data_IF_657303784119
#
_entry.id   IF_657303784119
#
_cell.length_a   1.000
_cell.length_b   1.000
_cell.length_c   1.000
_cell.angle_alpha   90.00
_cell.angle_beta   90.00
_cell.angle_gamma   90.00
#
_symmetry.space_group_name_H-M   'P 1'
#
loop_
_entity.id
_entity.type
_entity.pdbx_description
1 polymer ?
#
# COMPACT_ATOMS: atom_id res chain seq x y z
N UNK A 1 28.67 -8.80 -39.16
CA UNK A 1 27.41 -8.20 -38.53
C UNK A 1 27.10 -9.08 -39.21
N UNK A 2 26.60 -10.36 -38.40
CA UNK A 2 25.30 -10.94 -38.43
C UNK A 2 23.87 -10.39 -38.11
N UNK A 3 23.19 -10.26 -38.80
CA UNK A 3 21.79 -10.00 -38.65
C UNK A 3 21.03 -10.45 -37.71
N UNK A 4 20.70 -11.14 -36.59
CA UNK A 4 19.65 -12.39 -36.10
C UNK A 4 17.91 -11.15 -36.84
N UNK A 5 17.82 -11.65 -37.56
CA UNK A 5 16.09 -12.11 -38.20
C UNK A 5 16.07 -12.99 -36.71
N UNK A 6 15.08 -13.18 -35.78
CA UNK A 6 14.03 -14.21 -35.00
C UNK A 6 12.93 -13.82 -35.13
N UNK A 7 11.77 -14.76 -35.72
CA UNK A 7 11.15 -15.30 -35.95
C UNK A 7 10.04 -15.01 -34.83
N UNK A 8 8.77 -14.43 -35.57
CA UNK A 8 7.77 -14.35 -35.67
C UNK A 8 6.78 -15.68 -34.52
N UNK A 9 6.76 -15.61 -33.42
CA UNK A 9 5.92 -16.55 -32.37
C UNK A 9 5.25 -15.67 -31.68
N UNK A 10 4.07 -15.52 -33.23
CA UNK A 10 2.80 -15.36 -32.43
C UNK A 10 2.47 -16.35 -31.50
N UNK A 11 1.70 -16.02 -30.38
CA UNK A 11 1.49 -17.64 -29.39
C UNK A 11 2.34 -17.13 -28.41
N UNK A 12 2.32 -16.27 -27.52
CA UNK A 12 2.14 -15.90 -26.33
C UNK A 12 1.69 -16.87 -25.38
N UNK A 13 1.60 -17.26 -23.80
CA UNK A 13 1.11 -18.20 -23.04
C UNK A 13 -0.21 -17.88 -22.58
N UNK A 14 -0.52 -16.99 -23.16
CA UNK A 14 -2.17 -16.07 -22.34
C UNK A 14 -3.33 -16.20 -23.48
N UNK A 15 -3.54 -16.63 -24.32
CA UNK A 15 -4.60 -17.15 -24.89
C UNK A 15 -5.56 -18.62 -23.91
N UNK A 16 -6.23 -17.68 -23.00
CA UNK A 16 -6.76 -18.57 -21.64
C UNK A 16 -6.62 -17.70 -20.57
N UNK A 17 -6.11 -16.40 -20.26
CA UNK A 17 -6.71 -15.76 -19.02
C UNK A 17 -7.57 -14.84 -20.22
N UNK A 18 -8.61 -15.07 -19.96
CA UNK A 18 -10.07 -14.99 -19.75
C UNK A 18 -9.98 -14.96 -18.17
N UNK A 19 -10.27 -13.27 -17.59
CA UNK A 19 -10.41 -12.52 -16.46
C UNK A 19 -12.13 -13.83 -16.47
N UNK A 20 -11.99 -14.88 -15.63
CA UNK A 20 -13.38 -15.52 -15.20
C UNK A 20 -13.84 -14.15 -14.91
N UNK A 21 -14.19 -13.44 -15.10
CA UNK A 21 -15.50 -12.87 -15.13
C UNK A 21 -17.06 -14.02 -14.16
N UNK A 22 -16.26 -14.97 -13.78
CA UNK A 22 -17.84 -15.20 -13.60
C UNK A 22 -18.30 -14.29 -12.37
N UNK A 23 -19.64 -14.49 -12.75
CA UNK A 23 -20.23 -13.37 -11.86
C UNK A 23 -20.65 -14.37 -10.89
N UNK A 24 -19.72 -13.65 -9.80
CA UNK A 24 -20.12 -13.58 -8.38
C UNK A 24 -20.68 -12.13 -8.25
N UNK A 25 -22.01 -12.10 -8.46
CA UNK A 25 -22.78 -11.46 -8.13
C UNK A 25 -22.22 -10.52 -6.75
N UNK A 26 -21.52 -10.30 -6.39
CA UNK A 26 -21.00 -9.47 -5.18
C UNK A 26 -22.56 -8.77 -4.74
N UNK A 27 -23.52 -9.40 -3.41
CA UNK A 27 -24.46 -8.03 -3.49
C UNK A 27 -23.68 -7.07 -3.37
N UNK A 28 -24.59 -6.00 -4.02
CA UNK A 28 -24.40 -4.61 -3.89
C UNK A 28 -23.98 -4.02 -2.27
N UNK A 29 -24.36 -4.47 -1.31
CA UNK A 29 -24.31 -4.35 -0.07
C UNK A 29 -22.57 -4.82 0.35
N UNK A 30 -21.76 -5.59 -0.38
CA UNK A 30 -20.70 -6.25 0.06
C UNK A 30 -19.53 -5.38 -0.73
N UNK A 31 -20.31 -4.66 -1.40
CA UNK A 31 -18.68 -3.95 -1.94
C UNK A 31 -18.07 -2.46 -1.63
N UNK A 32 -18.29 -2.42 -0.33
CA UNK A 32 -18.33 -1.14 0.23
C UNK A 32 -16.91 -1.19 1.54
N UNK A 33 -15.83 -1.02 0.74
CA UNK A 33 -14.53 -1.66 1.26
C UNK A 33 -14.49 -0.61 3.02
N UNK A 34 -14.93 0.26 3.14
CA UNK A 34 -14.59 1.01 4.33
C UNK A 34 -15.42 0.33 5.43
N UNK A 35 -17.07 -0.06 5.15
CA UNK A 35 -17.39 -0.77 5.60
C UNK A 35 -17.22 -2.00 6.23
N UNK A 36 -16.33 -2.67 5.22
CA UNK A 36 -16.01 -3.77 5.30
C UNK A 36 -14.56 -4.51 6.56
N UNK A 37 -14.22 -3.14 6.16
CA UNK A 37 -13.15 -2.73 7.03
C UNK A 37 -13.26 -2.61 8.90
N UNK A 38 -14.36 -1.75 8.83
CA UNK A 38 -15.06 -1.37 10.30
C UNK A 38 -15.37 -2.67 10.52
N UNK A 39 -16.22 -3.37 10.13
CA UNK A 39 -16.92 -5.01 10.65
C UNK A 39 -15.80 -5.20 11.14
N UNK A 40 -14.89 -5.86 10.06
CA UNK A 40 -13.91 -6.51 10.85
C UNK A 40 -12.55 -5.99 12.05
N UNK A 41 -12.62 -4.72 11.71
CA UNK A 41 -11.62 -4.29 13.02
C UNK A 41 -12.86 -4.09 14.18
N UNK A 42 -14.30 -4.09 14.20
CA UNK A 42 -14.86 -4.88 15.04
C UNK A 42 -14.25 -6.26 15.60
N UNK A 43 -14.28 -7.07 14.78
CA UNK A 43 -14.02 -8.31 15.45
C UNK A 43 -12.71 -8.52 15.77
N UNK A 44 -11.74 -8.03 15.06
CA UNK A 44 -10.22 -7.95 15.17
C UNK A 44 -9.84 -7.29 16.42
N UNK A 45 -10.07 -5.99 16.77
CA UNK A 45 -9.65 -5.57 18.04
C UNK A 45 -10.40 -6.18 18.74
N UNK A 46 -11.43 -6.81 19.13
CA UNK A 46 -11.85 -7.40 20.70
C UNK A 46 -11.18 -8.65 20.22
N UNK A 47 -10.43 -9.51 19.65
CA UNK A 47 -9.43 -10.42 19.57
C UNK A 47 -8.29 -10.40 19.89
N UNK A 48 -7.52 -8.96 19.47
CA UNK A 48 -5.99 -8.51 19.17
C UNK A 48 -5.63 -8.56 21.15
N UNK A 49 -4.90 -9.74 20.84
CA UNK A 49 -4.02 -10.10 21.98
C UNK A 49 -2.68 -8.83 21.51
N UNK A 50 -2.97 -7.58 21.72
CA UNK A 50 -2.19 -6.31 21.62
C UNK A 50 -1.07 -6.51 23.37
N UNK A 51 -0.15 -7.81 22.80
CA UNK A 51 1.15 -7.48 23.54
C UNK A 51 2.20 -6.94 22.55
N UNK A 52 1.75 -5.35 22.09
CA UNK A 52 2.92 -4.85 21.69
C UNK A 52 4.09 -4.21 22.31
N UNK A 53 5.31 -5.64 21.83
CA UNK A 53 6.50 -5.77 22.90
C UNK A 53 7.10 -4.58 22.64
N UNK A 54 7.82 -4.09 23.64
CA UNK A 54 8.93 -2.78 23.64
C UNK A 54 9.90 -3.35 23.54
N UNK A 55 10.40 -3.14 22.34
CA UNK A 55 12.35 -4.09 22.06
C UNK A 55 12.84 -2.81 21.62
N UNK A 56 14.27 -3.16 20.84
CA UNK A 56 15.27 -2.36 20.81
C UNK A 56 14.98 -2.14 18.81
N UNK A 57 13.68 -2.22 18.88
CA UNK A 57 12.82 -2.22 17.22
C UNK A 57 12.73 -0.45 16.87
N UNK A 58 13.15 0.70 17.74
CA UNK A 58 12.55 1.88 17.29
C UNK A 58 13.81 2.82 17.68
N UNK A 59 14.01 4.03 16.86
CA UNK A 59 15.27 4.81 17.05
C UNK A 59 14.49 6.14 17.36
N UNK A 60 15.21 6.79 18.22
CA UNK A 60 14.87 8.22 19.10
C UNK A 60 15.23 9.02 18.42
N UNK A 61 15.94 9.06 17.86
CA UNK A 61 16.46 10.35 17.09
C UNK A 61 15.56 10.61 15.77
N UNK A 62 14.74 9.60 15.25
CA UNK A 62 13.56 9.94 14.58
C UNK A 62 12.09 10.33 15.17
N UNK A 63 11.89 9.62 16.12
CA UNK A 63 10.72 10.34 16.92
C UNK A 63 10.75 11.42 17.20
N UNK A 64 11.63 12.22 17.80
CA UNK A 64 11.99 13.31 18.54
C UNK A 64 10.77 13.53 20.04
N UNK A 65 9.87 12.37 19.90
CA UNK A 65 9.66 11.67 21.29
C UNK A 65 9.78 10.76 21.84
N UNK A 66 9.24 9.99 23.10
CA UNK A 66 9.75 8.97 23.57
C UNK A 66 8.71 7.54 22.96
N UNK A 67 9.04 6.56 22.24
CA UNK A 67 8.68 5.88 21.49
C UNK A 67 7.74 4.95 22.63
N UNK A 68 8.05 4.51 23.70
CA UNK A 68 7.36 4.08 24.59
C UNK A 68 6.27 4.96 24.75
N UNK A 69 5.75 5.80 25.12
CA UNK A 69 5.29 7.30 24.97
C UNK A 69 4.24 7.29 24.11
N UNK A 70 4.65 7.22 22.63
CA UNK A 70 4.16 7.45 21.39
C UNK A 70 3.24 5.61 21.26
N UNK A 71 4.00 4.60 21.84
CA UNK A 71 3.50 3.64 21.68
C UNK A 71 2.08 2.81 22.97
N UNK A 72 2.27 3.61 24.15
CA UNK A 72 1.15 3.69 24.87
C UNK A 72 -0.10 4.74 24.63
N UNK A 73 0.45 5.45 23.84
CA UNK A 73 -1.19 6.19 22.92
C UNK A 73 -1.83 5.54 22.07
N UNK A 74 -0.76 5.27 21.18
CA UNK A 74 -1.12 4.06 19.94
C UNK A 74 -1.96 3.13 20.70
N UNK A 75 -1.55 2.48 21.73
CA UNK A 75 -2.60 0.84 22.07
C UNK A 75 -3.99 1.88 22.75
N UNK A 76 -3.74 2.73 23.69
CA UNK A 76 -4.88 3.55 23.92
C UNK A 76 -5.83 3.77 23.01
N UNK A 77 -5.55 4.61 21.89
CA UNK A 77 -6.30 5.00 20.99
C UNK A 77 -7.02 4.00 20.08
N UNK A 78 -6.42 2.64 19.94
CA UNK A 78 -7.02 1.25 19.37
C UNK A 78 -7.99 1.05 20.52
N UNK A 79 -7.67 0.67 21.68
CA UNK A 79 -8.70 0.60 22.70
C UNK A 79 -9.61 1.23 22.50
N UNK A 80 -9.41 2.55 22.62
CA UNK A 80 -10.54 3.58 22.68
C UNK A 80 -11.29 3.66 21.27
N UNK A 81 -11.36 2.78 20.20
CA UNK A 81 -11.67 2.97 19.22
C UNK A 81 -12.60 1.41 18.64
N UNK A 82 -11.86 0.36 19.54
CA UNK A 82 -12.79 -0.58 20.00
C UNK A 82 -13.98 -1.04 21.08
N UNK A 83 -13.56 -0.05 21.71
CA UNK A 83 -14.85 0.40 22.68
C UNK A 83 -15.66 1.61 21.75
N UNK A 84 -15.72 2.32 21.43
CA UNK A 84 -16.50 2.98 20.51
C UNK A 84 -17.47 2.44 19.46
N UNK A 85 -16.37 1.61 19.01
CA UNK A 85 -17.06 0.24 18.07
C UNK A 85 -18.40 -0.59 18.24
N UNK A 86 -18.03 -1.01 19.49
CA UNK A 86 -18.90 -1.95 20.22
C UNK A 86 -20.18 -1.18 20.80
N UNK A 87 -20.21 0.10 21.35
CA UNK A 87 -21.03 1.03 22.34
C UNK A 87 -22.11 2.10 21.67
N UNK A 88 -21.39 2.48 20.67
CA UNK A 88 -22.39 3.34 19.58
C UNK A 88 -22.65 2.65 18.19
N UNK A 89 -24.03 2.83 17.40
CA UNK A 89 -24.21 2.13 16.07
C UNK A 89 -24.62 3.23 15.33
N UNK A 90 -24.76 4.72 15.88
CA UNK A 90 -24.95 6.25 15.62
C UNK A 90 -24.15 6.43 14.62
N UNK A 91 -22.68 6.09 14.66
CA UNK A 91 -21.58 6.70 14.47
C UNK A 91 -20.85 5.78 13.04
N UNK A 92 -21.96 4.90 13.05
CA UNK A 92 -21.05 3.72 11.75
C UNK A 92 -21.14 4.34 10.28
N UNK A 93 -22.15 5.04 9.78
CA UNK A 93 -22.15 5.23 8.56
C UNK A 93 -20.69 6.60 8.38
N UNK A 94 -20.70 7.43 9.61
CA UNK A 94 -19.43 8.55 9.60
C UNK A 94 -18.29 7.58 9.83
N UNK A 95 -18.29 6.64 10.27
CA UNK A 95 -16.64 5.98 10.27
C UNK A 95 -16.37 5.24 9.03
N UNK A 96 -17.73 4.84 8.31
CA UNK A 96 -17.63 4.09 6.91
C UNK A 96 -17.29 4.99 6.28
N UNK A 97 -17.44 6.37 6.02
CA UNK A 97 -16.76 7.46 5.37
C UNK A 97 -15.39 7.73 5.97
N UNK A 98 -15.34 7.79 6.78
CA UNK A 98 -14.13 8.40 7.43
C UNK A 98 -12.84 7.34 6.68
N UNK A 99 -12.93 6.05 7.13
CA UNK A 99 -11.79 4.92 6.89
C UNK A 99 -11.72 5.00 5.11
N UNK A 100 -12.84 5.40 4.48
CA UNK A 100 -12.81 5.53 2.86
C UNK A 100 -12.04 6.76 2.50
N UNK A 101 -12.62 7.76 2.99
CA UNK A 101 -11.85 9.12 2.95
C UNK A 101 -9.86 8.75 3.32
N UNK A 102 -9.54 7.96 4.84
CA UNK A 102 -8.37 7.90 4.49
C UNK A 102 -7.53 7.14 3.60
N UNK A 103 -8.39 5.76 3.43
CA UNK A 103 -8.21 5.20 2.49
C UNK A 103 -7.43 5.99 1.23
N UNK A 104 -8.55 6.75 0.66
CA UNK A 104 -8.29 7.19 -0.86
C UNK A 104 -6.81 8.26 -0.34
N UNK A 105 -6.88 9.21 0.85
CA UNK A 105 -5.69 9.79 1.13
C UNK A 105 -4.30 9.15 1.15
N UNK A 106 -4.35 7.85 1.44
CA UNK A 106 -3.18 6.85 1.69
C UNK A 106 -2.75 6.23 0.00
N UNK A 107 -3.89 5.98 -0.41
CA UNK A 107 -3.21 6.02 -2.36
C UNK A 107 -2.85 7.26 -3.19
N UNK A 108 -3.29 8.65 -2.40
CA UNK A 108 -3.30 10.10 -2.59
C UNK A 108 -1.62 9.92 -2.98
N UNK A 109 -0.98 10.29 -1.26
CA UNK A 109 0.15 10.09 -0.74
C UNK A 109 0.87 9.38 -1.34
N UNK A 110 0.71 8.10 -1.51
CA UNK A 110 1.33 7.21 -1.82
C UNK A 110 1.73 7.08 -3.63
N UNK A 111 0.64 7.76 -4.44
CA UNK A 111 0.93 8.62 -5.64
C UNK A 111 2.07 9.57 -6.11
N UNK A 112 1.96 10.28 -5.11
CA UNK A 112 2.90 11.89 -4.86
C UNK A 112 3.85 11.54 -4.58
N UNK A 113 4.68 10.40 -4.12
CA UNK A 113 5.61 9.75 -3.47
C UNK A 113 6.60 9.11 -4.99
N UNK A 114 5.73 9.14 -6.11
CA UNK A 114 6.06 8.33 -7.17
C UNK A 114 5.80 9.16 -8.26
N UNK A 115 5.32 10.53 -8.31
CA UNK A 115 4.98 11.55 -9.48
C UNK A 115 3.93 10.53 -10.35
N UNK A 116 2.98 10.02 -9.82
CA UNK A 116 1.81 9.75 -10.93
C UNK A 116 0.38 9.97 -10.01
N UNK A 117 -0.50 10.02 -10.90
CA UNK A 117 -1.83 10.44 -10.40
C UNK A 117 -2.48 11.58 -10.71
N UNK A 118 -2.60 12.65 -10.05
CA UNK A 118 -3.51 13.18 -9.94
C UNK A 118 -3.19 14.60 -9.00
N UNK A 119 -4.68 15.54 -8.90
CA UNK A 119 -4.78 16.43 -7.95
C UNK A 119 -5.48 15.99 -6.20
N UNK A 120 -5.39 16.09 -4.71
CA UNK A 120 -6.13 15.22 -4.02
C UNK A 120 -7.30 15.52 -4.01
N UNK A 121 -7.83 16.25 -4.77
CA UNK A 121 -9.42 16.42 -4.87
C UNK A 121 -10.08 15.35 -6.11
N UNK A 122 -9.46 15.34 -6.97
CA UNK A 122 -9.82 14.11 -8.19
C UNK A 122 -9.69 12.67 -7.63
N UNK A 123 -7.95 12.87 -6.91
CA UNK A 123 -7.77 11.60 -6.39
C UNK A 123 -8.21 11.06 -5.35
N UNK A 124 -8.78 11.63 -4.25
CA UNK A 124 -9.72 10.93 -3.25
C UNK A 124 -11.41 10.90 -4.27
N UNK A 125 -11.80 11.68 -4.94
CA UNK A 125 -12.89 11.46 -5.50
C UNK A 125 -13.30 9.84 -5.96
N UNK A 126 -11.89 9.80 -6.99
CA UNK A 126 -11.99 8.52 -7.51
C UNK A 126 -12.17 7.14 -6.96
N UNK A 127 -10.95 7.18 -5.84
CA UNK A 127 -10.89 6.13 -4.64
C UNK A 127 -12.08 5.83 -4.42
N UNK A 128 -12.43 7.17 -3.73
CA UNK A 128 -13.72 7.02 -2.72
C UNK A 128 -15.01 5.99 -3.42
N UNK A 129 -15.37 6.36 -5.39
CA UNK A 129 -16.02 5.37 -5.93
C UNK A 129 -15.58 4.50 -5.76
N UNK A 130 -14.29 3.93 -6.13
CA UNK A 130 -13.68 2.94 -6.31
C UNK A 130 -13.81 1.53 -5.16
N UNK A 131 -13.58 2.51 -3.49
CA UNK A 131 -13.91 1.76 -2.51
C UNK A 131 -15.31 1.62 -2.54
N UNK A 132 -15.76 1.92 -2.74
CA UNK A 132 -17.89 1.80 -2.98
C UNK A 132 -18.09 0.90 -3.88
N UNK A 133 -17.70 0.50 -4.15
CA UNK A 133 -17.31 -0.45 -5.42
C UNK A 133 -18.53 0.11 -6.45
N UNK A 134 -18.11 1.10 -6.94
CA UNK A 134 -18.64 2.11 -8.14
C UNK A 134 -18.28 1.54 -9.30
N UNK A 135 -18.24 1.17 -10.45
CA UNK A 135 -18.06 0.92 -11.62
C UNK A 135 -17.29 2.15 -12.49
N UNK A 136 -16.03 2.36 -12.71
CA UNK A 136 -15.75 3.75 -13.39
C UNK A 136 -15.57 3.38 -14.85
N UNK A 137 -15.46 4.19 -15.61
CA UNK A 137 -15.46 4.33 -17.47
C UNK A 137 -14.00 4.60 -17.31
N UNK A 138 -13.07 3.64 -18.25
CA UNK A 138 -11.68 3.79 -18.45
C UNK A 138 -12.04 4.97 -19.29
N UNK A 139 -12.72 5.63 -20.28
CA UNK A 139 -12.62 6.46 -21.52
C UNK A 139 -13.79 7.61 -20.44
N UNK A 140 -12.77 9.27 -20.67
CA UNK A 140 -13.43 10.10 -20.10
C UNK A 140 -13.44 10.93 -21.37
N UNK A 141 -14.54 11.70 -21.59
CA UNK A 141 -14.65 12.96 -22.64
C UNK A 141 -13.56 14.07 -22.26
N UNK A 142 -12.94 14.80 -23.36
CA UNK A 142 -12.46 16.27 -22.41
C UNK A 142 -13.34 16.99 -22.35
N UNK A 143 -14.47 16.78 -22.39
CA UNK A 143 -15.39 17.78 -21.94
C UNK A 143 -15.98 17.35 -20.51
N UNK A 144 -15.18 16.59 -19.65
CA UNK A 144 -15.80 16.10 -18.37
C UNK A 144 -14.60 16.91 -17.13
N UNK A 145 -15.38 17.12 -16.11
CA UNK A 145 -14.52 17.91 -15.29
C UNK A 145 -13.89 17.06 -14.63
N UNK A 146 -13.71 15.72 -14.32
CA UNK A 146 -12.31 14.88 -13.72
C UNK A 146 -11.52 14.89 -15.03
N UNK A 147 -11.58 15.13 -16.12
CA UNK A 147 -10.64 15.16 -17.55
C UNK A 147 -9.94 16.22 -17.24
N UNK A 148 -10.84 17.74 -17.55
CA UNK A 148 -10.15 18.85 -16.82
C UNK A 148 -9.42 19.01 -15.51
N UNK A 149 -10.04 18.74 -14.06
CA UNK A 149 -9.31 18.59 -13.01
C UNK A 149 -7.74 17.77 -13.26
N UNK A 150 -7.35 16.41 -13.47
CA UNK A 150 -6.46 15.86 -14.05
C UNK A 150 -5.60 16.48 -15.14
N UNK A 151 -5.88 17.26 -15.84
CA UNK A 151 -5.23 18.12 -16.82
C UNK A 151 -4.46 19.20 -16.27
N UNK A 152 -5.31 20.13 -15.48
CA UNK A 152 -4.78 21.12 -14.57
C UNK A 152 -3.78 20.86 -14.09
N UNK A 153 -3.67 20.02 -13.17
CA UNK A 153 -2.68 19.14 -12.50
C UNK A 153 -1.38 18.98 -12.78
N UNK A 154 -1.55 17.84 -14.31
CA UNK A 154 -0.32 17.97 -14.98
C UNK A 154 0.10 18.89 -15.32
N UNK A 155 -0.51 19.66 -15.56
CA UNK A 155 0.30 21.62 -16.43
C UNK A 155 0.91 22.13 -15.54
N UNK A 156 -0.21 22.09 -14.16
CA UNK A 156 0.59 22.84 -12.43
C UNK A 156 1.66 22.05 -12.54
N UNK A 157 2.54 21.02 -12.36
CA UNK A 157 3.34 20.35 -11.98
C UNK A 157 4.48 20.01 -13.15
N UNK A 158 3.98 20.77 -14.58
CA UNK A 158 5.00 20.62 -15.63
C UNK A 158 5.13 19.44 -16.31
N UNK A 159 3.96 18.81 -16.53
CA UNK A 159 4.21 17.34 -16.65
C UNK A 159 3.65 16.87 -18.08
N UNK A 160 3.61 15.94 -18.49
CA UNK A 160 2.96 15.86 -20.25
C UNK A 160 1.50 15.95 -20.12
N UNK A 161 0.65 16.91 -20.44
CA UNK A 161 -1.18 16.74 -20.47
C UNK A 161 -1.65 16.79 -21.35
N UNK A 162 -1.18 15.79 -22.64
CA UNK A 162 -2.11 15.57 -23.64
C UNK A 162 -3.13 14.52 -23.36
N UNK A 163 -3.97 13.80 -24.08
CA UNK A 163 -4.83 13.38 -23.74
C UNK A 163 -4.42 11.83 -23.09
N UNK A 164 -3.42 11.24 -23.71
CA UNK A 164 -3.02 9.83 -23.30
C UNK A 164 -2.07 10.17 -21.78
N UNK A 165 -2.02 11.42 -21.57
CA UNK A 165 -1.23 11.56 -20.55
C UNK A 165 -2.14 11.78 -19.33
N UNK A 166 -3.22 12.29 -19.41
CA UNK A 166 -4.79 12.39 -18.88
C UNK A 166 -4.92 11.53 -18.60
N UNK A 167 -5.47 10.35 -19.21
CA UNK A 167 -6.22 8.74 -19.51
C UNK A 167 -4.76 7.98 -18.57
N UNK A 168 -3.70 8.06 -18.68
CA UNK A 168 -2.89 7.36 -17.66
C UNK A 168 -2.96 7.57 -16.22
N UNK A 169 -3.03 9.31 -15.78
CA UNK A 169 -3.14 9.72 -14.81
C UNK A 169 -3.84 9.57 -14.33
N UNK A 170 -5.32 9.04 -14.65
CA UNK A 170 -6.60 8.55 -14.25
C UNK A 170 -6.39 7.22 -13.88
N UNK A 171 -5.72 6.61 -14.77
CA UNK A 171 -5.12 5.04 -14.47
C UNK A 171 -4.87 4.35 -13.56
N UNK A 172 -3.76 5.43 -13.22
CA UNK A 172 -2.78 5.29 -11.94
C UNK A 172 -3.07 5.62 -10.61
N UNK A 173 -4.65 6.53 -10.94
CA UNK A 173 -5.45 6.65 -9.51
C UNK A 173 -6.44 5.35 -9.21
N UNK A 174 -7.46 5.02 -10.33
CA UNK A 174 -7.95 3.91 -10.03
C UNK A 174 -7.32 2.63 -10.02
N UNK A 175 -6.29 2.23 -10.37
CA UNK A 175 -5.65 0.73 -10.49
C UNK A 175 -4.65 0.80 -9.09
N UNK A 176 -4.53 1.50 -8.58
CA UNK A 176 -4.10 1.90 -7.11
C UNK A 176 -4.89 1.73 -5.99
N UNK A 177 -5.66 1.95 -5.89
CA UNK A 177 -7.52 2.03 -5.59
C UNK A 177 -7.91 0.44 -5.45
N UNK A 178 -7.88 0.03 -6.89
CA UNK A 178 -8.24 -1.18 -7.23
C UNK A 178 -7.24 -2.76 -6.57
N UNK A 179 -5.72 -2.03 -6.49
CA UNK A 179 -4.83 -2.72 -5.86
C UNK A 179 -5.15 -2.85 -4.41
N UNK A 180 -4.99 -1.53 -3.96
CA UNK A 180 -5.68 -1.40 -2.51
C UNK A 180 -6.77 -2.28 -2.25
N UNK A 181 -8.12 -1.69 -2.72
CA UNK A 181 -9.27 -2.80 -2.76
C UNK A 181 -9.29 -4.26 -2.37
N UNK A 182 -8.27 -4.86 -3.66
CA UNK A 182 -8.35 -6.19 -3.74
C UNK A 182 -7.24 -7.02 -2.50
N UNK A 183 -5.90 -6.31 -2.23
CA UNK A 183 -5.52 -6.86 -1.44
C UNK A 183 -5.55 -6.52 0.27
N UNK A 184 -5.85 -5.65 0.65
CA UNK A 184 -6.95 -5.24 2.08
C UNK A 184 -7.88 -6.56 2.31
N UNK A 185 -8.69 -6.76 0.84
CA UNK A 185 -10.17 -7.47 0.87
C UNK A 185 -9.84 -9.21 1.28
N UNK A 186 -8.32 -9.75 0.11
CA UNK A 186 -7.63 -11.04 0.51
C UNK A 186 -7.33 -11.02 1.83
N UNK A 187 -6.56 -9.96 2.42
CA UNK A 187 -5.79 -10.15 3.85
C UNK A 187 -6.91 -9.74 4.93
N UNK A 188 -7.27 -8.60 4.68
CA UNK A 188 -7.80 -8.28 6.12
C UNK A 188 -9.06 -8.81 6.26
N UNK A 189 -10.18 -8.92 5.43
CA UNK A 189 -11.26 -9.37 5.34
C UNK A 189 -11.67 -10.74 5.28
N UNK A 190 -11.29 -11.41 3.86
CA UNK A 190 -11.27 -13.13 4.10
C UNK A 190 -9.67 -13.76 4.66
N UNK A 191 -9.46 -12.96 5.63
CA UNK A 191 -8.53 -13.82 6.28
C UNK A 191 -7.19 -14.44 6.13
N UNK A 192 -6.71 -14.32 4.62
CA UNK A 192 -6.11 -15.27 3.75
C UNK A 192 -4.60 -14.48 4.43
N UNK A 193 -3.45 -14.93 4.32
CA UNK A 193 -1.71 -15.07 4.62
C UNK A 193 -1.58 -14.36 3.41
N UNK A 194 -0.67 -12.83 3.17
CA UNK A 194 -0.11 -12.11 2.53
C UNK A 194 1.25 -13.73 1.38
N UNK A 195 0.44 -13.83 0.37
CA UNK A 195 1.37 -15.13 -0.25
C UNK A 195 2.00 -14.07 -2.00
N UNK A 196 3.00 -14.95 -2.28
CA UNK A 196 3.28 -14.41 -3.66
C UNK A 196 1.93 -14.67 -4.87
N UNK A 197 0.90 -14.85 -4.91
CA UNK A 197 0.01 -14.72 -5.64
C UNK A 197 -0.74 -13.73 -5.12
N UNK A 198 -1.34 -13.62 -3.95
CA UNK A 198 -1.61 -12.01 -3.88
C UNK A 198 -0.89 -10.91 -4.15
N UNK A 199 0.18 -10.82 -4.16
CA UNK A 199 1.47 -9.69 -4.39
C UNK A 199 1.41 -9.75 -5.93
N UNK A 200 1.43 -10.91 -6.23
CA UNK A 200 1.38 -10.85 -7.51
C UNK A 200 -0.09 -10.39 -8.60
N UNK A 201 -0.67 -10.67 -7.70
CA UNK A 201 -2.19 -10.05 -8.35
C UNK A 201 -2.53 -8.90 -8.08
N UNK A 202 -2.24 -8.18 -7.29
CA UNK A 202 -2.11 -7.27 -7.06
C UNK A 202 -1.33 -5.97 -7.61
N UNK A 203 -0.19 -6.37 -7.58
CA UNK A 203 0.88 -5.52 -8.80
C UNK A 203 0.09 -5.58 -10.27
N UNK A 204 -0.32 -6.80 -10.62
CA UNK A 204 -1.40 -6.91 -12.13
C UNK A 204 -2.03 -6.01 -12.21
N UNK A 205 -3.11 -6.29 -10.98
CA UNK A 205 -4.09 -4.84 -10.86
C UNK A 205 -3.55 -3.25 -10.90
N UNK A 206 -2.82 -2.91 -9.78
CA UNK A 206 -1.64 -1.85 -10.07
C UNK A 206 -1.17 -1.55 -11.10
N UNK A 207 -0.87 -2.24 -12.03
CA UNK A 207 -0.29 -2.05 -13.11
C UNK A 207 -0.68 -2.06 -14.50
N UNK A 208 -2.34 -2.64 -14.47
CA UNK A 208 -2.86 -3.23 -15.90
C UNK A 208 -3.30 -2.03 -16.57
N UNK A 209 -3.02 -1.78 -17.94
CA UNK A 209 -3.00 -0.71 -18.99
C UNK A 209 -1.90 0.50 -18.39
N UNK A 210 -1.14 -0.33 -17.80
CA UNK A 210 -0.01 1.15 -17.93
C UNK A 210 0.85 0.89 -18.46
N UNK A 211 1.92 1.41 -19.39
CA UNK A 211 2.85 0.59 -20.19
C UNK A 211 4.14 1.26 -19.56
N UNK A 212 5.56 0.87 -19.39
CA UNK A 212 6.53 1.17 -18.90
C UNK A 212 7.56 1.50 -20.14
N UNK A 213 7.77 2.64 -20.40
CA UNK A 213 9.25 3.21 -21.43
C UNK A 213 8.73 2.32 -22.51
N UNK A 214 7.56 2.40 -23.36
CA UNK A 214 7.11 1.57 -24.87
C UNK A 214 6.81 0.09 -24.76
N UNK A 215 7.04 -0.26 -23.23
CA UNK A 215 6.95 -1.99 -22.95
C UNK A 215 5.40 -1.89 -22.70
N UNK A 216 4.56 -2.90 -23.67
CA UNK A 216 3.18 -2.65 -22.85
C UNK A 216 3.44 -3.66 -21.26
N UNK A 217 1.86 -3.18 -20.70
CA UNK A 217 1.75 -3.72 -19.23
C UNK A 217 1.91 -4.68 -19.18
N UNK A 218 1.25 -6.30 -20.36
CA UNK A 218 0.89 -7.65 -20.51
C UNK A 218 2.45 -7.90 -20.33
N UNK A 219 3.34 -7.86 -20.56
CA UNK A 219 5.43 -8.15 -20.48
C UNK A 219 5.86 -8.31 -19.12
N UNK A 220 5.07 -7.23 -18.17
CA UNK A 220 5.52 -7.03 -17.12
C UNK A 220 4.43 -6.80 -15.38
N UNK A 221 3.15 -6.62 -15.84
CA UNK A 221 2.46 -6.85 -15.33
C UNK A 221 2.44 -7.94 -14.32
N UNK A 222 1.82 -7.88 -13.09
CA UNK A 222 1.85 -8.88 -12.40
C UNK A 222 3.31 -10.41 -12.43
N UNK A 223 3.92 -9.71 -12.82
CA UNK A 223 5.38 -10.28 -13.31
C UNK A 223 6.56 -10.41 -12.79
N UNK A 224 6.94 -10.77 -11.90
CA UNK A 224 8.62 -10.16 -11.77
C UNK A 224 10.02 -9.92 -12.20
N UNK A 225 10.32 -9.63 -12.67
CA UNK A 225 11.60 -8.83 -12.99
C UNK A 225 12.21 -9.32 -14.08
N UNK A 226 12.53 -9.70 -15.70
CA UNK A 226 13.45 -10.60 -15.91
C UNK A 226 14.72 -9.83 -16.29
N UNK A 227 15.26 -8.77 -15.62
CA UNK A 227 16.47 -7.85 -15.97
C UNK A 227 16.47 -7.28 -14.89
N UNK A 228 18.03 -6.51 -14.52
CA UNK A 228 18.52 -5.95 -13.76
C UNK A 228 18.02 -4.58 -13.73
N UNK A 229 17.87 -3.72 -12.73
CA UNK A 229 17.06 -2.49 -12.29
C UNK A 229 17.93 -1.76 -11.67
N UNK A 230 17.89 -0.68 -11.35
CA UNK A 230 18.58 0.80 -10.28
C UNK A 230 17.73 1.72 -10.06
N UNK A 231 18.01 2.59 -8.97
CA UNK A 231 17.08 3.64 -8.43
C UNK A 231 18.30 4.53 -8.71
N UNK A 232 18.47 5.43 -9.10
CA UNK A 232 19.59 6.45 -9.12
C UNK A 232 20.62 5.70 -9.65
N UNK A 233 21.91 6.05 -8.08
CA UNK A 233 22.98 4.88 -8.35
C UNK A 233 22.73 3.50 -7.38
N UNK A 234 21.83 3.44 -6.88
CA UNK A 234 21.65 1.91 -6.15
C UNK A 234 21.41 1.08 -7.39
N UNK A 235 21.76 -0.05 -7.11
CA UNK A 235 21.78 -1.30 -8.30
C UNK A 235 21.34 -2.24 -7.14
N UNK A 236 19.87 -2.64 -7.79
CA UNK A 236 19.10 -3.81 -6.99
C UNK A 236 19.52 -5.48 -6.95
N UNK A 237 19.47 -6.10 -6.29
CA UNK A 237 19.93 -7.20 -6.52
C UNK A 237 19.73 -8.04 -8.10
N UNK A 238 20.46 -9.28 -7.92
CA UNK A 238 20.13 -9.73 -9.83
C UNK A 238 19.11 -10.53 -9.67
N UNK A 239 18.46 -10.09 -11.08
CA UNK A 239 16.61 -10.63 -11.32
C UNK A 239 16.80 -12.11 -11.06
N UNK A 240 17.59 -12.86 -11.30
CA UNK A 240 17.92 -14.18 -10.99
C UNK A 240 17.62 -14.84 -9.56
N UNK A 241 17.82 -13.51 -8.74
CA UNK A 241 18.04 -14.18 -7.17
C UNK A 241 16.19 -13.88 -6.80
N UNK A 242 15.78 -12.95 -7.33
CA UNK A 242 14.17 -12.39 -6.84
C UNK A 242 13.49 -13.73 -6.82
N UNK A 243 12.67 -14.44 -7.48
CA UNK A 243 12.23 -15.59 -6.73
C UNK A 243 12.53 -16.17 -5.78
N UNK A 244 13.89 -16.68 -5.58
CA UNK A 244 14.25 -17.21 -3.98
C UNK A 244 13.87 -16.01 -2.86
N UNK A 245 14.63 -14.63 -2.97
CA UNK A 245 14.31 -13.83 -2.61
C UNK A 245 12.61 -13.58 -1.68
N UNK A 246 11.77 -13.53 -3.11
CA UNK A 246 10.69 -13.29 -2.20
C UNK A 246 9.80 -14.39 -1.93
N UNK A 247 10.34 -15.50 -1.92
CA UNK A 247 9.99 -16.55 -1.13
C UNK A 247 10.63 -16.57 0.31
N UNK A 248 12.15 -16.44 0.70
CA UNK A 248 12.97 -16.79 1.49
C UNK A 248 12.02 -15.76 2.63
N UNK A 249 11.30 -14.21 2.49
CA UNK A 249 10.71 -12.68 2.70
C UNK A 249 9.16 -13.63 3.17
N UNK A 250 8.83 -14.19 2.09
CA UNK A 250 7.36 -15.21 3.07
C UNK A 250 6.77 -15.90 3.64
N UNK A 251 8.25 -17.13 3.95
CA UNK A 251 8.55 -17.93 4.57
C UNK A 251 8.96 -17.38 5.90
N UNK A 252 9.77 -16.30 5.99
CA UNK A 252 10.00 -15.71 7.35
C UNK A 252 8.93 -14.60 8.03
N UNK A 253 7.80 -14.06 6.82
CA UNK A 253 6.63 -13.11 7.24
C UNK A 253 5.90 -14.14 7.80
N UNK A 254 5.76 -15.51 7.67
CA UNK A 254 4.87 -16.47 8.29
C UNK A 254 5.09 -16.44 9.69
N UNK A 255 5.87 -16.77 9.68
CA UNK A 255 6.90 -16.67 11.13
C UNK A 255 6.58 -15.69 11.88
N UNK A 256 7.17 -14.68 11.70
CA UNK A 256 6.95 -13.71 12.49
C UNK A 256 5.26 -13.00 12.68
N UNK A 257 4.88 -13.57 11.84
CA UNK A 257 3.23 -13.46 11.63
C UNK A 257 2.88 -13.70 12.67
N UNK A 258 2.97 -15.08 13.36
CA UNK A 258 2.89 -16.56 14.16
C UNK A 258 2.96 -15.91 15.77
N UNK A 259 4.70 -15.34 15.50
CA UNK A 259 5.12 -14.40 16.50
C UNK A 259 4.11 -13.32 16.89
N UNK A 260 4.05 -12.24 16.48
CA UNK A 260 2.68 -11.33 16.19
C UNK A 260 1.25 -11.73 17.10
N UNK A 261 0.99 -13.23 15.98
CA UNK A 261 -0.43 -13.30 17.02
C UNK A 261 -0.01 -13.72 18.23
N UNK A 262 0.85 -14.14 18.52
CA UNK A 262 1.64 -14.78 19.81
C UNK A 262 1.86 -13.51 20.99
N UNK A 263 1.88 -12.17 20.41
CA UNK A 263 2.60 -11.26 21.33
C UNK A 263 3.65 -10.90 21.67
N UNK A 264 4.50 -11.65 20.46
CA UNK A 264 5.94 -11.51 20.99
C UNK A 264 6.46 -10.64 20.01
N UNK A 265 5.87 -10.18 19.13
CA UNK A 265 6.13 -9.39 17.40
C UNK A 265 5.57 -8.30 17.34
N UNK A 266 5.95 -6.95 17.81
CA UNK A 266 5.36 -5.55 17.53
C UNK A 266 4.72 -5.65 15.93
N UNK A 267 3.36 -5.69 15.65
CA UNK A 267 2.65 -5.29 14.25
C UNK A 267 3.03 -3.91 13.79
N UNK A 268 3.65 -2.80 13.94
CA UNK A 268 4.18 -1.78 13.20
C UNK A 268 5.45 -2.46 13.06
N UNK A 269 6.33 -3.03 13.77
CA UNK A 269 7.58 -3.31 13.16
C UNK A 269 7.37 -4.55 12.43
N UNK A 270 6.74 -5.33 12.37
CA UNK A 270 6.37 -5.93 10.93
C UNK A 270 5.42 -5.48 9.71
N UNK A 271 4.79 -4.73 9.91
CA UNK A 271 4.41 -3.66 8.39
C UNK A 271 5.83 -3.11 8.20
N UNK A 272 6.18 -2.62 8.74
CA UNK A 272 8.16 -1.71 8.64
C UNK A 272 8.68 -2.28 7.99
N UNK A 273 9.37 -3.58 8.55
CA UNK A 273 10.30 -4.74 8.27
C UNK A 273 10.07 -4.98 7.08
N UNK A 274 8.43 -5.45 6.73
CA UNK A 274 8.54 -6.25 5.24
C UNK A 274 8.30 -5.25 4.15
N UNK A 275 7.59 -4.29 4.66
CA UNK A 275 7.72 -3.05 3.34
C UNK A 275 9.08 -2.91 2.70
N UNK A 276 10.20 -2.39 3.76
CA UNK A 276 11.44 -2.50 3.86
C UNK A 276 12.30 -3.61 3.17
N UNK A 277 11.95 -4.75 3.42
CA UNK A 277 12.30 -6.19 2.78
C UNK A 277 11.88 -6.33 1.29
N UNK A 278 10.56 -5.74 1.22
CA UNK A 278 9.85 -6.01 -0.70
C UNK A 278 10.54 -4.98 -1.29
N UNK A 279 10.90 -3.91 -0.55
CA UNK A 279 11.46 -2.74 -1.72
C UNK A 279 12.66 -2.83 -1.90
N UNK A 280 13.44 -3.46 -1.21
CA UNK A 280 14.63 -3.80 -1.31
C UNK A 280 15.31 -4.96 -2.51
N UNK A 281 14.32 -6.18 -1.96
CA UNK A 281 14.25 -7.29 -3.09
C UNK A 281 13.47 -6.60 -4.73
N UNK A 282 13.08 -5.47 -4.66
CA UNK A 282 12.94 -4.88 -5.78
C UNK A 282 12.09 -5.55 -6.74
N UNK A 283 10.97 -6.69 -6.48
CA UNK A 283 10.98 -7.76 -7.67
C UNK A 283 10.34 -7.46 -9.06
N UNK A 284 9.71 -6.22 -9.27
CA UNK A 284 8.77 -5.88 -10.82
C UNK A 284 9.61 -4.64 -10.97
N UNK A 285 9.38 -4.55 -12.37
CA UNK A 285 10.07 -3.42 -12.78
C UNK A 285 9.51 -2.22 -12.64
N UNK A 286 8.27 -1.70 -12.12
CA UNK A 286 7.82 -1.06 -12.14
C UNK A 286 6.39 -1.11 -10.82
N UNK A 287 6.32 0.10 -10.31
CA UNK A 287 5.43 -0.07 -8.80
C UNK A 287 5.63 -0.78 -7.63
N UNK A 288 6.80 -0.96 -7.21
CA UNK A 288 7.61 -1.34 -5.91
C UNK A 288 7.35 -0.83 -4.77
N UNK A 289 7.12 0.58 -5.24
CA UNK A 289 7.14 1.56 -3.93
C UNK A 289 5.50 1.73 -3.43
N UNK A 290 5.04 1.65 -4.78
CA UNK A 290 3.47 1.80 -3.99
C UNK A 290 3.71 0.17 -3.82
N UNK A 291 3.28 -0.81 -3.88
CA UNK A 291 3.28 -2.16 -3.50
C UNK A 291 3.80 -2.13 -2.16
N UNK A 292 4.87 -1.85 -2.06
CA UNK A 292 5.64 -1.58 -0.12
C UNK A 292 4.79 -0.97 0.98
N UNK A 293 4.19 0.11 0.14
CA UNK A 293 3.30 0.79 1.13
C UNK A 293 1.85 0.18 0.80
N UNK A 294 1.19 0.05 -0.11
CA UNK A 294 0.15 -1.63 0.35
C UNK A 294 0.05 -2.62 1.06
N UNK A 295 1.68 -3.04 1.51
CA UNK A 295 2.06 -4.40 2.31
C UNK A 295 2.10 -3.43 3.43
N UNK A 296 2.47 -2.20 3.89
CA UNK A 296 2.64 -1.87 5.10
C UNK A 296 1.18 -1.51 5.59
N UNK A 297 0.33 -0.77 5.09
CA UNK A 297 -0.81 -0.40 5.07
C UNK A 297 -1.71 -2.16 5.72
N UNK A 298 -1.62 -2.87 4.39
CA UNK A 298 -2.54 -3.95 4.82
C UNK A 298 -2.08 -4.95 6.48
N UNK A 299 -0.49 -4.96 6.29
CA UNK A 299 0.01 -5.78 7.56
C UNK A 299 -0.52 -4.74 8.80
N UNK A 300 -0.45 -3.19 8.83
CA UNK A 300 -0.84 -2.70 9.65
C UNK A 300 -1.97 -2.61 10.05
N UNK A 301 -3.41 -2.71 9.35
CA UNK A 301 -4.50 -3.17 9.39
C UNK A 301 -5.06 -4.08 9.83
N UNK A 302 -4.09 -5.76 9.44
CA UNK A 302 -4.80 -7.02 9.96
C UNK A 302 -4.46 -6.89 11.78
N UNK A 303 -3.04 -6.69 11.53
CA UNK A 303 -2.78 -7.10 13.11
C UNK A 303 -2.59 -5.88 14.10
N UNK A 304 -3.22 -4.38 13.62
CA UNK A 304 -3.10 -3.25 14.79
C UNK A 304 -4.21 -2.85 14.80
N UNK A 305 -4.99 -3.12 13.52
CA UNK A 305 -6.26 -2.19 13.22
C UNK A 305 -5.67 -0.60 12.62
N UNK A 306 -4.43 0.10 12.93
CA UNK A 306 -4.37 1.13 12.45
C UNK A 306 -3.77 0.93 11.02
N UNK A 307 -4.01 2.26 10.63
CA UNK A 307 -3.24 2.51 9.12
C UNK A 307 -2.99 4.10 9.08
N UNK A 308 -2.32 4.41 7.79
CA UNK A 308 -1.23 5.66 7.84
C UNK A 308 -1.04 5.75 6.29
N UNK A 309 -1.18 7.40 6.30
CA UNK A 309 -1.18 8.09 4.90
C UNK A 309 0.29 8.65 4.61
N UNK A 310 1.34 8.37 4.30
CA UNK A 310 2.72 8.87 3.84
C UNK A 310 2.83 10.14 2.29
N UNK A 311 3.29 10.15 2.60
CA UNK A 311 3.50 12.08 1.30
C UNK A 311 2.53 12.42 1.37
N UNK A 312 1.69 12.84 2.12
CA UNK A 312 0.08 14.30 1.75
C UNK A 312 0.92 15.52 1.65
N UNK A 313 1.74 15.43 2.48
CA UNK A 313 2.59 17.38 2.16
C UNK A 313 4.42 16.52 1.61
N UNK A 314 4.77 17.88 1.20
CA UNK A 314 6.17 17.77 1.18
C UNK A 314 7.15 17.75 2.13
N UNK A 315 6.85 18.25 3.33
CA UNK A 315 8.21 17.45 4.62
C UNK A 315 7.91 16.12 4.49
N UNK A 316 6.62 15.45 5.04
CA UNK A 316 6.33 14.17 5.14
C UNK A 316 6.97 13.49 3.98
N UNK A 317 6.98 13.99 2.84
CA UNK A 317 7.43 12.89 1.52
C UNK A 317 8.54 12.97 1.56
N UNK A 318 9.49 14.56 1.91
CA UNK A 318 10.92 14.42 1.66
C UNK A 318 11.52 13.13 3.77
N UNK A 319 10.69 13.17 4.46
CA UNK A 319 11.29 12.50 5.35
C UNK A 319 11.05 10.75 5.08
N UNK A 320 10.11 10.79 4.58
CA UNK A 320 9.75 9.35 4.02
C UNK A 320 10.92 8.97 2.87
N UNK A 321 11.28 9.78 2.60
CA UNK A 321 12.10 9.56 1.07
C UNK A 321 13.80 9.51 1.94
N UNK A 322 13.89 10.51 2.79
CA UNK A 322 15.07 10.08 3.26
C UNK A 322 15.73 9.02 3.89
N UNK A 323 14.58 8.07 4.78
CA UNK A 323 14.44 6.78 5.35
C UNK A 323 14.69 5.93 4.73
N UNK A 324 13.72 5.97 3.49
CA UNK A 324 13.92 4.90 2.29
C UNK A 324 15.34 4.68 1.99
N UNK A 325 15.67 6.02 1.18
CA UNK A 325 17.20 6.26 0.91
C UNK A 325 18.27 5.59 2.05
N UNK A 326 18.36 5.80 3.49
CA UNK A 326 18.66 5.58 4.51
C UNK A 326 19.46 4.43 4.53
N UNK A 327 17.90 3.22 4.69
CA UNK A 327 17.76 2.62 4.95
C UNK A 327 18.81 0.94 3.64
N UNK A 328 18.54 1.80 2.55
CA UNK A 328 18.50 0.86 1.47
C UNK A 328 20.12 1.21 1.41
N UNK A 329 20.77 2.23 1.33
CA UNK A 329 21.81 2.18 1.46
C UNK A 329 22.71 2.02 2.74
N UNK A 330 22.15 1.31 3.96
CA UNK A 330 22.86 0.61 4.95
C UNK A 330 22.66 -1.19 4.34
N UNK A 331 21.54 -1.49 3.58
CA UNK A 331 21.44 -3.01 2.69
C UNK A 331 22.91 -2.83 1.76
N UNK A 332 22.66 -2.16 1.00
CA UNK A 332 23.87 -2.34 0.10
C UNK A 332 25.46 -2.67 0.64
N UNK A 333 25.64 -1.79 1.97
CA UNK A 333 27.17 -1.68 2.37
C UNK A 333 27.67 -3.24 3.07
N UNK A 334 26.54 -3.88 3.34
CA UNK A 334 27.29 -4.75 4.03
C UNK A 334 28.08 -4.85 5.14
N UNK A 335 28.18 -3.88 6.01
CA UNK A 335 29.16 -3.39 6.86
C UNK A 335 28.33 -3.49 8.23
N UNK A 336 27.68 -3.87 8.52
CA UNK A 336 26.98 -4.48 9.43
C UNK A 336 25.99 -5.87 9.16
N UNK A 337 26.77 -7.14 10.04
CA UNK A 337 26.40 -8.07 10.13
C UNK A 337 25.04 -8.32 9.88
N UNK A 338 24.67 -10.40 9.88
CA UNK A 338 23.20 -10.41 10.04
C UNK A 338 22.43 -9.77 11.07
N UNK A 339 21.65 -9.02 11.17
CA UNK A 339 20.66 -8.64 12.19
C UNK A 339 20.30 -6.81 12.05
N UNK A 340 21.21 -6.30 11.39
CA UNK A 340 21.08 -4.73 11.26
C UNK A 340 19.81 -4.52 10.12
N UNK A 341 18.90 -3.98 11.65
CA UNK A 341 17.47 -3.46 11.85
C UNK A 341 17.06 -2.07 10.80
N UNK A 342 17.77 -2.22 9.40
CA UNK A 342 17.61 -0.72 8.68
C UNK A 342 16.26 -0.37 8.93
N UNK A 343 15.19 -1.53 8.79
CA UNK A 343 13.64 -0.73 9.02
C UNK A 343 13.24 -0.25 10.17
N UNK A 344 14.34 0.46 11.39
CA UNK A 344 14.19 1.01 13.11
C UNK A 344 13.74 1.98 12.54
N UNK A 345 14.29 3.08 11.70
CA UNK A 345 13.79 4.56 11.33
C UNK A 345 12.01 4.52 10.50
N UNK A 346 11.80 3.51 9.81
CA UNK A 346 10.54 3.16 9.21
C UNK A 346 9.69 3.10 9.82
N UNK A 347 10.04 2.14 11.24
CA UNK A 347 9.45 1.50 12.20
C UNK A 347 8.60 2.96 13.39
N UNK A 348 9.87 3.69 13.63
CA UNK A 348 9.34 5.30 14.13
C UNK A 348 8.55 5.56 13.58
N UNK A 349 8.65 5.99 12.15
CA UNK A 349 7.88 7.24 11.58
C UNK A 349 6.24 6.17 11.39
N UNK A 350 6.75 4.84 11.08
CA UNK A 350 5.39 4.23 11.35
C UNK A 350 4.73 4.28 12.16
N UNK A 351 4.91 4.06 13.39
CA UNK A 351 4.32 4.06 14.84
C UNK A 351 3.72 5.37 15.01
N UNK A 352 4.52 6.91 14.55
CA UNK A 352 3.99 8.07 14.69
C UNK A 352 2.73 8.08 13.90
N UNK A 353 2.56 7.91 12.32
CA UNK A 353 2.08 8.07 12.05
C UNK A 353 0.37 7.65 12.28
N UNK A 354 1.21 6.05 12.87
CA UNK A 354 -0.44 5.03 12.92
C UNK A 354 -1.08 5.77 14.42
N UNK A 355 -0.48 6.21 15.21
CA UNK A 355 -0.93 6.93 16.57
C UNK A 355 -1.96 8.36 15.99
N UNK A 356 -0.92 9.07 15.10
CA UNK A 356 -1.97 10.10 14.69
C UNK A 356 -3.01 10.02 13.98
N UNK A 357 -3.53 8.63 13.19
CA UNK A 357 -4.29 8.53 12.62
C UNK A 357 -5.47 7.87 13.33
N UNK A 358 -4.86 7.22 14.30
CA UNK A 358 -5.99 6.67 15.59
C UNK A 358 -6.17 7.26 16.47
N UNK A 359 -5.51 8.57 16.60
CA UNK A 359 -5.49 9.68 17.32
C UNK A 359 -7.17 10.39 16.91
N UNK A 360 -7.52 10.77 15.50
CA UNK A 360 -8.34 11.25 14.53
C UNK A 360 -9.68 10.30 15.21
N UNK A 361 -9.37 8.73 14.24
CA UNK A 361 -10.71 8.17 14.24
C UNK A 361 -11.06 8.19 15.47
N UNK A 362 -10.69 7.71 16.87
CA UNK A 362 -11.03 7.92 18.36
C UNK A 362 -11.99 9.32 18.39
N UNK A 363 -11.64 10.71 18.28
CA UNK A 363 -12.12 11.82 18.03
C UNK A 363 -13.57 11.65 17.61
N UNK A 364 -14.05 10.68 16.56
CA UNK A 364 -15.04 10.59 16.10
C UNK A 364 -16.02 9.92 16.97
N UNK A 365 -15.61 9.46 17.95
CA UNK A 365 -16.26 8.50 19.18
C UNK A 365 -16.52 9.78 20.36
N UNK A 366 -16.32 10.68 20.56
CA UNK A 366 -16.16 11.74 21.39
C UNK A 366 -16.81 12.70 21.33
N UNK A 367 -17.64 12.94 20.36
CA UNK A 367 -19.00 14.28 19.68
C UNK A 367 -19.94 14.37 20.28
N UNK A 368 -20.31 13.07 21.26
CA UNK A 368 -21.53 12.93 22.00
C UNK A 368 -21.79 13.51 23.34
N UNK A 369 -20.64 13.87 23.63
CA UNK A 369 -20.52 13.69 25.11
C UNK A 369 -20.37 16.15 25.61
#
# INVERSE_FOLDING_TARGET
>A
MPSHQRQSLSQGPFEGLELNHEDQQLNHEDQHLGRNIRQMMSSTLSKATFTINMGDAYDYNILQESPEQLHQEFRKYVSDVADGLKQSKDNETALDEYITDELAHMVYGSNMIEVAGGGVDITVKLCKDVFRGKELSEEISERDSDYQDLKLHLLNKNLPSGHAAVLRSRREIVQHAEAARYMIDQVCIKGKDLSHKIISETHGILTNKIGLNGTPWQYYSGQYRTWNVKCGSHVFMDYSQVPRAMRDMIDELDSDIKATEQGQFDPVVLASKYCHKFVNIHPFADGNGRMCRLILNTLLLKYSGGFICIGQDGQDRREYMRIAIEASAGEASQSQGPGAANYKQLASFTLRHARDSMRKVRQLFKRDT
#
